data_IF_372033982742
#
_entry.id   IF_372033982742
#
_cell.length_a   1.000
_cell.length_b   1.000
_cell.length_c   1.000
_cell.angle_alpha   90.00
_cell.angle_beta   90.00
_cell.angle_gamma   90.00
#
_symmetry.space_group_name_H-M   'P 1'
#
loop_
_entity.id
_entity.type
_entity.pdbx_description
1 polymer ?
#
# COMPACT_ATOMS: atom_id res chain seq x y z
N UNK A 1 4.36 -7.97 -11.67
CA UNK A 1 3.32 -8.14 -10.55
C UNK A 1 2.32 -7.20 -11.14
N UNK A 2 1.07 -7.52 -10.96
CA UNK A 2 -0.11 -6.82 -11.42
C UNK A 2 -1.22 -6.32 -10.44
N UNK A 3 -1.83 -5.51 -9.90
CA UNK A 3 -2.54 -5.21 -8.70
C UNK A 3 -3.55 -4.27 -9.41
N UNK A 4 -3.14 -3.02 -10.14
CA UNK A 4 -4.47 -2.29 -10.68
C UNK A 4 -3.83 -1.29 -11.86
N UNK A 5 -4.48 -1.52 -12.83
CA UNK A 5 -4.75 -0.71 -13.78
C UNK A 5 -4.76 0.77 -13.43
N UNK A 6 -4.33 1.53 -14.54
CA UNK A 6 -4.80 3.22 -14.05
C UNK A 6 -6.58 3.66 -14.27
N UNK A 7 -6.68 2.92 -15.30
CA UNK A 7 -8.23 2.93 -15.09
C UNK A 7 -9.33 2.67 -13.82
N UNK A 8 -8.66 1.50 -13.35
CA UNK A 8 -9.05 0.90 -12.00
C UNK A 8 -8.90 1.85 -10.86
N UNK A 9 -7.82 1.93 -10.47
CA UNK A 9 -7.49 2.84 -9.53
C UNK A 9 -7.96 4.62 -9.57
N UNK A 10 -8.10 4.96 -11.31
CA UNK A 10 -9.27 6.41 -11.22
C UNK A 10 -10.32 5.99 -11.01
N UNK A 11 -11.10 4.90 -11.33
CA UNK A 11 -12.41 4.59 -10.59
C UNK A 11 -12.74 4.52 -9.15
N UNK A 12 -11.63 4.12 -8.47
CA UNK A 12 -11.65 3.63 -7.28
C UNK A 12 -11.85 5.20 -6.63
N UNK A 13 -10.90 5.95 -6.80
CA UNK A 13 -10.17 7.68 -6.52
C UNK A 13 -11.31 8.04 -7.21
N UNK A 14 -12.25 8.18 -7.80
CA UNK A 14 -13.38 8.99 -8.64
C UNK A 14 -14.17 8.57 -7.27
N UNK A 15 -14.43 7.15 -6.87
CA UNK A 15 -15.36 6.73 -5.95
C UNK A 15 -15.65 7.54 -4.41
N UNK A 16 -14.17 7.51 -4.31
CA UNK A 16 -13.52 8.01 -3.18
C UNK A 16 -13.64 9.78 -3.08
N UNK A 17 -14.49 10.09 -3.97
CA UNK A 17 -14.17 11.47 -4.42
C UNK A 17 -13.61 12.67 -4.58
N UNK A 18 -12.21 11.66 -5.20
CA UNK A 18 -10.66 12.75 -5.64
C UNK A 18 -11.29 12.74 -7.06
N UNK A 19 -12.36 12.75 -7.96
CA UNK A 19 -12.60 12.71 -9.14
C UNK A 19 -12.23 14.08 -9.95
N UNK A 20 -12.11 15.17 -9.27
CA UNK A 20 -12.16 16.87 -9.98
C UNK A 20 -10.61 17.20 -9.82
N UNK A 21 -9.66 16.80 -9.52
CA UNK A 21 -8.26 17.05 -9.95
C UNK A 21 -7.91 16.85 -10.88
N UNK A 22 -6.99 17.36 -12.11
CA UNK A 22 -6.09 17.18 -12.81
C UNK A 22 -4.92 16.20 -12.09
N UNK A 23 -4.19 16.29 -11.37
CA UNK A 23 -2.87 15.72 -11.01
C UNK A 23 -3.35 15.69 -9.01
N UNK A 24 -3.01 14.43 -8.70
CA UNK A 24 -3.17 14.46 -7.31
C UNK A 24 -1.96 14.57 -6.75
N UNK A 25 -1.13 15.79 -6.97
CA UNK A 25 -0.19 16.02 -6.20
C UNK A 25 0.80 14.75 -5.88
N UNK A 26 1.53 14.53 -5.04
CA UNK A 26 2.77 13.66 -4.90
C UNK A 26 2.18 12.08 -4.10
N UNK A 27 3.23 11.02 -4.77
CA UNK A 27 2.53 9.93 -4.27
C UNK A 27 3.99 9.41 -3.40
N UNK A 28 3.94 8.54 -2.94
CA UNK A 28 5.02 7.85 -2.44
C UNK A 28 4.62 6.26 -1.81
N UNK A 29 5.41 5.58 -2.82
CA UNK A 29 4.81 4.01 -2.67
C UNK A 29 6.18 3.28 -1.68
N UNK A 30 5.62 2.88 -0.70
CA UNK A 30 6.64 2.19 0.15
C UNK A 30 6.97 0.75 -0.35
N UNK A 31 7.72 0.23 0.18
CA UNK A 31 8.01 -1.40 -0.66
C UNK A 31 7.68 -1.47 -2.11
N UNK A 32 8.26 -0.43 -2.89
CA UNK A 32 7.77 -0.15 -4.30
C UNK A 32 8.39 -1.12 -5.29
N UNK A 33 9.14 -2.25 -4.81
CA UNK A 33 9.90 -3.10 -5.63
C UNK A 33 10.60 -2.70 -6.87
N UNK A 34 10.03 -2.80 -8.02
CA UNK A 34 10.74 -2.74 -9.22
C UNK A 34 9.82 -1.30 -9.91
N UNK A 35 8.82 -1.04 -9.21
CA UNK A 35 7.74 0.41 -9.13
C UNK A 35 7.13 0.04 -10.17
N UNK A 36 7.08 -1.21 -11.01
CA UNK A 36 6.43 -1.69 -12.59
C UNK A 36 4.60 -0.89 -12.27
N UNK A 37 3.67 -1.20 -11.23
CA UNK A 37 2.77 -1.24 -10.80
C UNK A 37 2.52 0.54 -10.73
N UNK A 38 3.18 1.38 -9.58
CA UNK A 38 3.04 2.91 -9.48
C UNK A 38 3.42 3.09 -10.67
N UNK A 39 4.30 3.09 -11.05
CA UNK A 39 4.71 3.78 -12.55
C UNK A 39 3.72 4.07 -13.51
N UNK A 40 3.02 3.07 -13.56
CA UNK A 40 1.95 3.20 -14.63
C UNK A 40 0.87 4.49 -14.10
N UNK A 41 1.13 4.36 -13.03
CA UNK A 41 0.29 5.61 -11.89
C UNK A 41 0.60 7.05 -12.49
N UNK A 42 1.99 7.03 -12.86
CA UNK A 42 2.64 8.17 -13.13
C UNK A 42 1.35 9.73 -13.50
N UNK A 43 0.76 9.07 -14.92
CA UNK A 43 -0.01 10.19 -15.70
C UNK A 43 -1.00 11.07 -14.33
N UNK A 44 -1.31 10.21 -13.18
CA UNK A 44 -2.00 10.77 -12.01
C UNK A 44 -1.17 11.63 -11.03
N UNK A 45 -0.12 11.59 -11.37
CA UNK A 45 0.73 12.22 -10.25
C UNK A 45 2.01 13.47 -10.85
N UNK A 46 2.01 14.39 -10.10
CA UNK A 46 3.22 15.38 -10.29
C UNK A 46 4.41 14.70 -9.91
N UNK A 47 4.63 13.94 -9.10
CA UNK A 47 5.77 13.39 -8.40
C UNK A 47 5.64 12.27 -7.82
N UNK A 48 6.61 10.96 -8.15
CA UNK A 48 6.60 9.63 -7.23
C UNK A 48 8.13 9.78 -6.71
N UNK A 49 7.65 9.28 -5.41
CA UNK A 49 8.88 8.53 -4.64
C UNK A 49 8.35 7.19 -4.48
N UNK A 50 9.69 6.45 -3.93
CA UNK A 50 9.42 5.40 -3.22
C UNK A 50 10.61 4.84 -2.13
N UNK A 51 10.09 3.96 -1.27
CA UNK A 51 10.79 3.07 -0.21
C UNK A 51 11.00 1.80 -1.03
N UNK A 52 12.39 1.28 -0.71
CA UNK A 52 12.89 0.13 -1.03
C UNK A 52 14.17 -0.13 -0.45
N UNK A 53 14.11 -1.88 0.09
CA UNK A 53 15.38 -1.96 0.88
C UNK A 53 16.61 -2.78 0.01
N UNK A 54 16.12 -3.02 -0.82
CA UNK A 54 17.10 -3.98 -2.85
C UNK A 54 17.54 -2.56 -3.23
N UNK A 55 19.60 -2.68 -2.95
CA UNK A 55 19.80 -1.42 -3.84
C UNK A 55 19.43 -1.87 -5.34
N UNK A 56 19.52 -2.91 -5.53
CA UNK A 56 19.12 -3.25 -7.40
C UNK A 56 18.05 -2.80 -7.93
N UNK A 57 16.82 -2.87 -6.55
CA UNK A 57 15.53 -2.31 -6.90
C UNK A 57 15.25 -0.40 -6.99
N UNK A 58 16.36 -0.43 -6.08
CA UNK A 58 16.12 1.36 -5.86
C UNK A 58 16.89 1.89 -7.00
N UNK A 59 18.14 1.46 -7.62
CA UNK A 59 18.61 1.74 -8.74
C UNK A 59 17.96 1.72 -10.35
N UNK A 60 16.93 1.04 -9.78
CA UNK A 60 15.96 0.59 -10.90
C UNK A 60 14.77 1.59 -11.10
N UNK A 61 13.99 1.60 -9.57
CA UNK A 61 13.54 3.12 -9.48
C UNK A 61 14.03 4.44 -9.76
N UNK A 62 15.09 4.43 -9.50
CA UNK A 62 15.48 6.08 -10.17
C UNK A 62 15.91 6.19 -11.13
N UNK A 63 16.11 4.70 -12.22
CA UNK A 63 16.07 5.08 -13.55
C UNK A 63 14.59 5.14 -14.18
N UNK A 64 13.52 5.23 -13.37
CA UNK A 64 12.05 4.93 -13.68
C UNK A 64 11.69 6.73 -13.56
N UNK A 65 12.40 7.57 -12.99
CA UNK A 65 12.42 8.79 -12.06
C UNK A 65 11.73 9.09 -11.27
N UNK A 66 11.70 7.64 -10.36
CA UNK A 66 11.04 8.01 -8.77
C UNK A 66 12.38 8.57 -7.68
N UNK A 67 12.17 9.85 -6.97
CA UNK A 67 12.69 9.82 -5.95
C UNK A 67 13.20 9.47 -4.57
N UNK A 68 13.80 8.30 -4.43
CA UNK A 68 13.90 7.08 -3.42
C UNK A 68 13.89 8.33 -1.87
N UNK A 69 13.15 7.39 -1.03
CA UNK A 69 13.82 8.09 0.39
C UNK A 69 14.23 6.90 0.95
N UNK A 70 14.97 7.00 2.63
CA UNK A 70 15.07 6.50 3.17
C UNK A 70 13.72 5.51 4.33
N UNK A 71 14.01 3.97 3.96
CA UNK A 71 13.16 3.42 4.22
C UNK A 71 12.98 3.52 6.09
N UNK A 72 13.86 3.80 6.62
CA UNK A 72 13.34 4.10 8.18
C UNK A 72 13.14 5.51 8.65
N UNK A 73 12.97 6.32 7.52
CA UNK A 73 13.02 7.45 8.21
C UNK A 73 11.74 8.26 7.06
N UNK A 74 11.86 7.63 6.03
CA UNK A 74 10.38 8.31 4.79
C UNK A 74 9.48 9.15 5.35
N UNK A 75 8.71 8.73 6.78
CA UNK A 75 7.42 9.60 7.30
C UNK A 75 7.92 10.61 8.12
N UNK A 76 9.15 11.50 7.73
CA UNK A 76 10.13 12.66 8.44
C UNK A 76 10.67 13.83 7.18
N UNK A 77 10.57 12.95 5.91
CA UNK A 77 10.78 13.27 5.01
C UNK A 77 9.48 14.90 4.41
N UNK A 78 8.17 14.79 4.85
CA UNK A 78 7.18 15.70 4.29
C UNK A 78 6.10 14.54 4.65
N UNK A 79 5.05 15.62 3.58
CA UNK A 79 3.58 15.20 3.81
C UNK A 79 3.45 14.58 2.41
N UNK A 80 2.87 13.70 1.97
CA UNK A 80 2.01 13.57 0.90
C UNK A 80 0.85 13.25 0.70
N UNK A 81 0.30 13.74 -0.77
CA UNK A 81 -0.96 13.73 -0.68
C UNK A 81 -2.22 12.06 -1.17
N UNK A 82 -0.87 10.91 -1.90
CA UNK A 82 -1.34 9.93 -1.77
C UNK A 82 0.33 8.94 -0.80
N UNK A 83 0.27 8.16 -0.37
CA UNK A 83 0.35 6.49 0.20
C UNK A 83 0.06 5.65 -0.18
N UNK A 84 1.03 5.11 -0.75
CA UNK A 84 0.64 3.21 -1.42
C UNK A 84 1.68 2.49 -0.64
N UNK A 85 1.25 1.11 -0.32
CA UNK A 85 1.84 0.12 0.55
C UNK A 85 1.14 -1.18 0.13
N UNK A 86 1.85 -1.88 -1.34
CA UNK A 86 1.33 -2.11 -1.87
C UNK A 86 1.93 -4.39 -1.71
N UNK A 87 1.12 -4.80 -1.29
CA UNK A 87 1.18 -6.26 -0.62
C UNK A 87 2.53 -6.10 0.57
N UNK A 88 2.73 -5.27 1.16
CA UNK A 88 3.76 -4.90 1.56
C UNK A 88 3.24 -5.51 3.41
N UNK A 89 2.18 -5.27 4.06
CA UNK A 89 2.10 -5.16 5.63
C UNK A 89 2.05 -6.71 6.13
N UNK A 90 1.76 -7.77 4.86
CA UNK A 90 1.91 -9.05 5.07
C UNK A 90 3.60 -8.97 5.12
N UNK A 91 4.44 -8.56 4.75
CA UNK A 91 6.05 -8.62 4.64
C UNK A 91 6.74 -8.04 5.28
N UNK A 92 6.19 -7.13 6.15
CA UNK A 92 7.03 -5.71 6.91
C UNK A 92 7.06 -6.51 8.27
N UNK A 93 8.02 -6.52 9.42
CA UNK A 93 8.22 -6.62 10.63
C UNK A 93 7.54 -5.96 11.67
N UNK A 94 6.99 -4.91 11.42
CA UNK A 94 6.43 -3.67 12.26
C UNK A 94 5.04 -3.18 11.31
N UNK A 95 4.17 -3.46 11.36
CA UNK A 95 2.89 -3.12 9.91
C UNK A 95 2.10 -2.23 10.80
N UNK A 96 2.22 -2.43 12.25
CA UNK A 96 1.56 -1.60 12.94
C UNK A 96 1.46 -0.11 12.94
N UNK A 97 3.09 -0.21 13.43
CA UNK A 97 4.00 1.13 13.22
C UNK A 97 3.86 1.63 12.04
N UNK A 98 3.91 1.12 10.90
CA UNK A 98 4.08 1.24 9.18
C UNK A 98 2.59 1.95 9.18
N UNK A 99 1.72 1.31 9.55
CA UNK A 99 0.07 2.30 9.60
C UNK A 99 0.16 3.41 9.93
N UNK A 100 1.14 3.54 11.30
CA UNK A 100 0.87 5.11 12.07
C UNK A 100 1.76 5.90 11.52
N UNK A 101 2.91 5.82 10.96
CA UNK A 101 4.08 6.55 10.04
C UNK A 101 3.10 7.11 8.76
N UNK A 102 2.33 6.06 7.90
CA UNK A 102 1.54 6.52 7.20
C UNK A 102 0.99 7.59 7.33
N UNK A 103 -0.72 7.41 8.24
CA UNK A 103 -1.20 8.64 8.75
C UNK A 103 -0.33 9.75 8.84
N UNK A 104 0.73 9.29 9.91
CA UNK A 104 1.53 10.69 10.18
C UNK A 104 2.04 11.71 8.88
N UNK A 105 2.41 10.47 8.00
CA UNK A 105 2.99 11.71 6.68
C UNK A 105 1.93 11.53 5.56
N UNK A 106 0.74 11.41 6.20
CA UNK A 106 -0.84 11.71 5.10
C UNK A 106 -0.74 13.07 5.06
N UNK A 107 -0.88 14.17 4.19
CA UNK A 107 -1.98 15.31 4.32
C UNK A 107 -3.33 15.53 4.49
N UNK A 108 -3.62 15.92 5.21
CA UNK A 108 -5.06 16.07 5.69
C UNK A 108 -6.16 15.61 5.15
N UNK A 109 -5.87 16.26 3.94
CA UNK A 109 -6.87 15.45 2.61
C UNK A 109 -6.61 14.01 1.84
N UNK A 110 -5.13 13.67 1.85
CA UNK A 110 -4.29 13.07 1.26
C UNK A 110 -4.71 11.41 1.46
N UNK A 111 -4.57 10.37 0.64
CA UNK A 111 -5.14 9.49 0.27
C UNK A 111 -3.98 8.05 0.85
N UNK A 112 -4.45 7.03 1.64
CA UNK A 112 -3.67 6.18 1.28
C UNK A 112 -4.25 4.52 0.78
N UNK A 113 -3.51 4.17 -0.13
CA UNK A 113 -4.07 3.22 -0.76
C UNK A 113 -3.57 1.76 -0.35
N UNK A 114 -3.90 0.96 -0.10
CA UNK A 114 -3.58 -0.31 0.87
C UNK A 114 -3.82 -1.69 -0.15
N UNK A 115 -3.07 -2.61 -0.73
CA UNK A 115 -3.12 -3.69 -1.25
C UNK A 115 -2.59 -4.82 -0.61
N UNK A 116 -4.10 -5.70 -0.07
CA UNK A 116 -3.27 -7.13 1.13
C UNK A 116 -4.29 -8.22 0.28
N UNK A 117 -3.59 -9.20 0.05
CA UNK A 117 -4.12 -10.49 0.25
C UNK A 117 -4.47 -10.91 1.47
N UNK A 118 -5.73 -11.67 1.16
CA UNK A 118 -6.45 -12.73 1.95
C UNK A 118 -6.78 -13.54 1.79
N UNK A 119 -6.85 -14.57 2.02
CA UNK A 119 -6.91 -14.47 3.65
C UNK A 119 -5.02 -14.20 4.09
N UNK A 120 -5.16 -13.15 5.12
CA UNK A 120 -4.06 -12.53 5.82
C UNK A 120 -3.26 -14.06 6.40
N UNK A 121 -1.95 -13.98 5.95
CA UNK A 121 -0.78 -14.68 5.96
C UNK A 121 0.69 -14.13 5.93
N UNK A 122 0.86 -13.22 7.09
CA UNK A 122 2.24 -12.47 6.87
C UNK A 122 3.16 -13.57 7.11
N UNK A 123 4.71 -13.38 6.17
CA UNK A 123 5.74 -13.90 6.01
C UNK A 123 6.77 -12.74 5.59
N UNK A 124 7.30 -12.49 6.81
CA UNK A 124 9.21 -11.94 6.68
C UNK A 124 9.90 -12.92 6.32
N UNK A 125 10.90 -12.03 5.04
CA UNK A 125 11.25 -12.87 4.23
C UNK A 125 12.90 -12.41 5.25
N UNK A 126 13.15 -11.25 5.52
CA UNK A 126 14.96 -10.92 6.35
C UNK A 126 14.36 -10.99 7.81
N UNK A 127 13.41 -11.68 8.69
CA UNK A 127 13.45 -12.34 10.24
C UNK A 127 14.15 -13.68 9.75
N UNK A 128 14.67 -14.14 11.01
CA UNK A 128 15.50 -15.37 10.96
C UNK A 128 13.78 -16.83 10.88
N UNK A 129 12.86 -16.37 11.73
CA UNK A 129 11.85 -17.33 12.17
C UNK A 129 10.48 -17.07 11.33
N UNK A 130 10.76 -15.75 10.30
CA UNK A 130 9.56 -15.58 9.51
C UNK A 130 8.43 -15.03 10.20
N UNK A 131 8.45 -14.51 11.29
CA UNK A 131 7.83 -13.63 11.90
C UNK A 131 7.98 -12.39 12.29
N UNK A 132 6.40 -11.81 11.73
CA UNK A 132 6.94 -10.04 12.25
C UNK A 132 6.60 -9.99 13.72
N UNK A 133 7.50 -8.89 14.15
CA UNK A 133 7.39 -8.29 15.60
C UNK A 133 5.93 -7.56 15.53
N UNK A 134 5.52 -7.37 15.27
CA UNK A 134 3.81 -6.86 15.62
C UNK A 134 2.63 -7.63 14.49
N UNK A 135 1.72 -7.53 15.43
CA UNK A 135 0.55 -8.18 14.25
C UNK A 135 -0.41 -8.07 14.31
N UNK A 136 -1.05 -7.44 12.80
CA UNK A 136 -1.90 -6.87 12.18
C UNK A 136 -3.27 -7.83 13.17
N UNK A 137 -4.61 -7.62 13.56
CA UNK A 137 -5.30 -8.26 14.18
C UNK A 137 -6.34 -8.30 13.44
N UNK A 138 -5.94 -9.24 12.00
CA UNK A 138 -7.19 -9.25 11.05
C UNK A 138 -7.68 -10.76 11.82
N UNK A 139 -9.01 -10.81 11.93
CA UNK A 139 -9.87 -12.03 12.07
C UNK A 139 -10.59 -12.72 11.20
N UNK A 140 -10.80 -13.53 11.50
CA UNK A 140 -12.45 -14.28 10.46
C UNK A 140 -11.66 -15.47 9.69
N UNK A 141 -12.80 -16.06 9.16
CA UNK A 141 -12.38 -17.16 8.64
C UNK A 141 -12.55 -17.06 6.93
N UNK A 142 -13.33 -15.83 7.07
CA UNK A 142 -13.80 -15.80 5.30
C UNK A 142 -12.98 -14.51 4.80
N UNK A 143 -13.77 -14.26 3.32
CA UNK A 143 -12.78 -13.13 2.95
C UNK A 143 -13.10 -12.05 3.49
N UNK A 144 -14.24 -11.92 3.63
CA UNK A 144 -15.07 -10.72 4.10
C UNK A 144 -15.50 -10.16 5.38
N UNK A 145 -15.25 -11.21 6.41
CA UNK A 145 -14.66 -11.30 7.89
C UNK A 145 -13.44 -10.37 8.05
N UNK A 146 -12.53 -10.59 7.12
CA UNK A 146 -10.91 -10.50 6.94
C UNK A 146 -11.28 -8.79 6.91
N UNK A 147 -12.31 -8.61 5.71
CA UNK A 147 -12.01 -6.94 5.32
C UNK A 147 -12.53 -6.18 6.20
N UNK A 148 -13.70 -6.68 6.89
CA UNK A 148 -14.21 -5.89 8.11
C UNK A 148 -13.48 -6.15 9.30
N UNK A 149 -12.70 -6.94 9.78
CA UNK A 149 -12.05 -6.87 10.74
C UNK A 149 -11.02 -5.60 10.22
N UNK A 150 -10.09 -6.06 9.61
CA UNK A 150 -9.27 -4.67 8.86
C UNK A 150 -9.39 -3.29 9.12
N UNK A 151 -10.58 -3.21 8.01
CA UNK A 151 -11.36 -1.50 8.50
C UNK A 151 -11.45 -1.11 10.03
N UNK A 152 -12.34 -2.20 10.47
CA UNK A 152 -12.36 -2.05 11.88
C UNK A 152 -10.96 -1.43 12.83
N UNK A 153 -10.36 -2.08 12.78
CA UNK A 153 -9.18 -1.97 13.48
C UNK A 153 -8.58 -0.90 13.10
N UNK A 154 -8.46 -0.28 11.42
CA UNK A 154 -7.80 0.83 10.54
C UNK A 154 -8.53 1.88 11.67
N UNK A 155 -10.19 1.56 11.50
CA UNK A 155 -10.77 3.19 12.08
C UNK A 155 -10.72 3.23 13.80
N UNK A 156 -10.57 1.57 14.04
CA UNK A 156 -10.82 2.14 16.01
C UNK A 156 -9.37 2.42 16.37
N UNK A 157 -8.11 2.29 15.53
CA UNK A 157 -6.60 2.34 16.19
C UNK A 157 -6.35 3.60 15.67
N UNK A 158 -6.30 2.86 14.37
CA UNK A 158 -5.10 3.75 13.57
C UNK A 158 -5.70 5.27 13.60
N UNK A 159 -7.20 5.42 13.41
CA UNK A 159 -8.08 6.65 13.21
C UNK A 159 -7.93 7.00 11.58
N UNK A 160 -8.28 5.54 10.86
CA UNK A 160 -8.59 6.04 9.64
C UNK A 160 -9.31 5.37 8.86
N UNK A 161 -10.41 6.25 7.91
CA UNK A 161 -11.85 5.62 7.47
C UNK A 161 -11.91 5.39 6.03
N UNK A 162 -11.79 4.19 5.88
CA UNK A 162 -12.44 3.74 4.54
C UNK A 162 -13.18 4.19 3.61
N UNK A 163 -13.03 5.19 2.16
CA UNK A 163 -13.37 5.82 1.28
C UNK A 163 -13.92 4.92 0.66
N UNK A 164 -13.87 3.72 0.51
CA UNK A 164 -13.76 2.81 -0.56
C UNK A 164 -12.85 1.80 -0.96
N UNK A 165 -13.48 0.29 -1.10
CA UNK A 165 -12.90 -0.86 -1.14
C UNK A 165 -13.37 -1.77 -2.08
N UNK A 166 -12.28 -2.78 -2.83
CA UNK A 166 -12.72 -3.78 -3.79
C UNK A 166 -11.73 -5.20 -3.73
N UNK A 167 -12.52 -5.92 -4.35
CA UNK A 167 -11.75 -7.25 -4.44
C UNK A 167 -11.35 -7.60 -5.54
N UNK A 168 -10.16 -7.52 -6.14
CA UNK A 168 -9.10 -7.41 -7.22
C UNK A 168 -8.51 -8.76 -7.55
N UNK A 169 -8.28 -9.51 -8.77
CA UNK A 169 -6.83 -10.70 -8.80
C UNK A 169 -6.10 -10.27 -9.10
N UNK A 170 -5.05 -10.25 -8.04
CA UNK A 170 -3.66 -10.30 -8.60
C UNK A 170 -2.66 -11.47 -9.32
N UNK A 171 -1.56 -10.98 -9.64
CA UNK A 171 -1.21 -11.87 -10.34
C UNK A 171 0.28 -11.56 -10.11
N UNK A 172 1.21 -12.52 -9.54
CA UNK A 172 2.25 -12.04 -9.17
C UNK A 172 3.18 -13.26 -9.85
N UNK A 173 4.69 -13.08 -9.86
CA UNK A 173 5.44 -14.01 -10.41
C UNK A 173 5.78 -15.26 -9.39
N UNK A 174 5.63 -16.45 -9.99
CA UNK A 174 5.86 -17.34 -9.09
C UNK A 174 7.46 -18.22 -8.56
N UNK A 175 7.33 -19.13 -8.40
CA UNK A 175 8.43 -19.96 -8.67
C UNK A 175 9.00 -20.71 -9.30
N UNK A 176 10.18 -21.86 -8.74
CA UNK A 176 10.81 -22.69 -9.61
C UNK A 176 9.21 -23.43 -9.86
N UNK A 177 8.30 -24.22 -8.46
CA UNK A 177 7.40 -24.92 -8.65
C UNK A 177 5.84 -24.59 -9.54
N UNK A 178 5.66 -23.05 -10.07
CA UNK A 178 4.89 -22.90 -10.61
C UNK A 178 5.15 -20.87 -11.10
N UNK A 179 4.92 -21.00 -12.58
CA UNK A 179 5.26 -19.64 -13.51
C UNK A 179 4.77 -18.33 -12.65
N UNK A 180 3.34 -18.02 -12.34
CA UNK A 180 2.42 -17.26 -11.48
C UNK A 180 1.59 -17.86 -10.40
N UNK A 181 1.60 -16.73 -9.50
CA UNK A 181 0.37 -17.44 -8.57
C UNK A 181 -0.93 -16.23 -8.95
N UNK A 182 -2.08 -16.71 -8.72
CA UNK A 182 -3.36 -16.12 -8.70
C UNK A 182 -3.89 -16.02 -7.24
N UNK A 183 -3.87 -14.41 -6.99
CA UNK A 183 -4.31 -14.63 -5.78
C UNK A 183 -5.43 -13.53 -5.75
N UNK A 184 -6.37 -13.34 -4.75
CA UNK A 184 -7.41 -12.00 -4.32
C UNK A 184 -6.43 -11.61 -3.55
N UNK A 185 -6.33 -10.08 -3.73
CA UNK A 185 -6.06 -9.17 -3.35
C UNK A 185 -7.16 -8.23 -2.78
N UNK A 186 -7.25 -7.88 -1.72
CA UNK A 186 -7.93 -6.67 -1.24
C UNK A 186 -7.20 -5.24 -1.27
N UNK A 187 -8.17 -3.85 -2.35
CA UNK A 187 -7.59 -2.77 -2.48
C UNK A 187 -8.45 -1.84 -1.41
N UNK A 188 -8.21 -0.87 -0.28
CA UNK A 188 -8.43 -0.46 0.44
C UNK A 188 -7.93 1.17 0.02
N UNK A 189 -8.75 1.81 0.12
CA UNK A 189 -8.41 3.15 0.02
C UNK A 189 -8.84 4.29 1.18
N UNK A 190 -7.86 4.88 1.90
CA UNK A 190 -8.23 5.49 3.29
C UNK A 190 -8.26 6.48 3.56
N UNK A 191 -8.47 7.34 4.24
CA UNK A 191 -8.10 8.61 4.76
C UNK A 191 -8.28 9.02 6.43
N UNK A 192 -7.31 10.32 6.67
CA UNK A 192 -7.67 10.66 8.20
C UNK A 192 -9.14 10.88 8.88
N UNK A 193 -9.31 10.24 9.75
CA UNK A 193 -10.28 10.43 10.57
C UNK A 193 -10.53 11.90 11.21
N UNK A 194 -10.97 12.69 10.68
CA UNK A 194 -11.17 14.20 11.25
C UNK A 194 -11.62 13.98 12.70
N UNK A 195 -12.02 13.03 13.40
CA UNK A 195 -12.56 13.24 14.89
C UNK A 195 -12.02 12.07 15.68
N UNK A 196 -10.85 11.57 15.54
CA UNK A 196 -9.72 10.55 15.94
C UNK A 196 -8.41 11.50 16.99
#
# INVERSE_FOLDING_TARGET
>A
MFVLSVEQLSAMLRAAGFGRRKTLGTLVDIGAGDGEVTRHWRPLFSQLYATEMSNSMRKLLESKDFKILDTNEWWKEGKFDVISMLNLLDRCSEPQTMLLNAKQALNDDGLLIIALVLPFKPYVEYESDHMAKERLPIRGHTFEEQVESFISYCATTVGLQVMQWSRVPYLCEGDFNQSYYWLNDSIFIFKKDPNF
#
